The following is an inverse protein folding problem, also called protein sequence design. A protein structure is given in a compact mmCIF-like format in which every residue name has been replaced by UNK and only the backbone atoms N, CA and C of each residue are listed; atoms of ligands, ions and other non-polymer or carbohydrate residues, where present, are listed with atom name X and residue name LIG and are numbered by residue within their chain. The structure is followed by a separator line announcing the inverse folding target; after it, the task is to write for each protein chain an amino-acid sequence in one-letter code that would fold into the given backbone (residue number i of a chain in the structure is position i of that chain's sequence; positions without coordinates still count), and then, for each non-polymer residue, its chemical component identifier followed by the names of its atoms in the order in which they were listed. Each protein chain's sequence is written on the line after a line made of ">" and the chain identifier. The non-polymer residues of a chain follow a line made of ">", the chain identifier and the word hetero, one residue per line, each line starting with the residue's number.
data_IF_513867786194
#
_entry.id   IF_513867786194
#
_cell.length_a   1.000
_cell.length_b   1.000
_cell.length_c   1.000
_cell.angle_alpha   90.00
_cell.angle_beta   90.00
_cell.angle_gamma   90.00
#
_symmetry.space_group_name_H-M   'P 1'
#
loop_
_entity.id
_entity.type
_entity.pdbx_description
1 polymer ?
#
# COMPACT_ATOMS: atom_id res chain seq x y z
N UNK A 1 14.59 3.56 27.32
CA UNK A 1 14.55 4.48 26.00
C UNK A 1 13.65 3.41 24.95
N UNK A 2 12.22 3.94 25.08
CA UNK A 2 11.72 3.76 23.52
C UNK A 2 11.29 4.86 23.06
N UNK A 3 12.21 5.40 22.36
CA UNK A 3 12.35 6.26 20.79
C UNK A 3 11.53 5.28 19.74
N UNK A 4 12.12 5.82 18.47
CA UNK A 4 11.39 5.24 17.58
C UNK A 4 10.04 4.93 17.21
N UNK A 5 9.10 5.97 17.08
CA UNK A 5 8.49 6.25 15.30
C UNK A 5 7.93 7.47 15.59
N UNK A 6 7.81 8.48 16.25
CA UNK A 6 6.61 9.53 16.45
C UNK A 6 5.38 8.74 16.46
N UNK A 7 4.65 7.93 15.81
CA UNK A 7 3.37 6.82 15.13
C UNK A 7 2.75 6.71 16.42
N UNK A 8 1.38 7.44 16.88
CA UNK A 8 0.34 7.24 18.10
C UNK A 8 0.35 5.74 18.33
N UNK A 9 -0.14 5.59 19.42
CA UNK A 9 0.02 3.72 19.78
C UNK A 9 -2.01 3.93 18.84
N UNK A 10 -2.63 5.02 19.35
CA UNK A 10 -4.01 4.73 18.00
C UNK A 10 -3.89 4.50 16.55
N UNK A 11 -2.90 5.22 16.00
CA UNK A 11 -2.40 4.64 14.74
C UNK A 11 -2.15 3.21 14.27
N UNK A 12 -0.98 3.07 15.23
CA UNK A 12 -0.72 1.52 15.55
C UNK A 12 -1.96 0.46 15.75
N UNK A 13 -3.18 0.95 16.31
CA UNK A 13 -4.04 -0.05 16.65
C UNK A 13 -4.89 -0.14 15.44
N UNK A 14 -5.37 0.96 14.79
CA UNK A 14 -5.71 1.54 13.40
C UNK A 14 -5.48 0.55 11.90
N UNK A 15 -4.25 0.42 12.25
CA UNK A 15 -3.25 -0.31 11.15
C UNK A 15 -3.28 -1.96 11.76
N UNK A 16 -3.53 -1.84 12.69
CA UNK A 16 -3.55 -3.47 12.85
C UNK A 16 -5.13 -4.25 12.94
N UNK A 17 -5.43 -3.54 13.04
CA UNK A 17 -7.11 -4.17 13.03
C UNK A 17 -7.71 -4.06 11.52
N UNK A 18 -6.99 -3.07 10.51
CA UNK A 18 -7.03 -3.22 9.31
C UNK A 18 -6.03 -4.35 8.46
N UNK A 19 -4.90 -4.59 9.14
CA UNK A 19 -4.40 -5.59 8.80
C UNK A 19 -4.74 -7.02 9.23
N UNK A 20 -5.80 -7.33 10.23
CA UNK A 20 -6.20 -8.23 10.77
C UNK A 20 -7.50 -8.86 9.67
N UNK A 21 -8.33 -7.35 9.40
CA UNK A 21 -9.01 -7.73 8.29
C UNK A 21 -8.80 -8.13 6.82
N UNK A 22 -7.56 -7.97 6.75
CA UNK A 22 -7.46 -8.40 5.22
C UNK A 22 -6.14 -10.13 5.30
N UNK A 23 -6.94 -10.79 4.86
CA UNK A 23 -6.64 -12.00 4.80
C UNK A 23 -5.27 -12.31 4.62
N UNK A 24 -4.28 -11.22 3.68
CA UNK A 24 -2.83 -11.34 3.16
C UNK A 24 -1.79 -11.23 4.41
N UNK A 25 -2.91 -10.40 5.00
CA UNK A 25 -1.61 -9.62 6.44
C UNK A 25 -2.13 -10.24 7.65
N UNK A 26 -3.47 -10.34 7.42
CA UNK A 26 -3.60 -11.19 9.03
C UNK A 26 -2.72 -12.25 9.39
N UNK A 27 -2.09 -13.18 8.60
CA UNK A 27 -1.21 -14.17 8.90
C UNK A 27 0.20 -13.55 8.85
N UNK A 28 0.66 -12.39 7.91
CA UNK A 28 2.35 -11.69 8.13
C UNK A 28 2.18 -10.83 9.60
N UNK A 29 1.12 -10.37 10.01
CA UNK A 29 1.41 -9.39 11.16
C UNK A 29 0.72 -9.89 12.28
N UNK A 30 1.17 -10.20 12.90
CA UNK A 30 0.97 -11.14 14.58
C UNK A 30 1.60 -10.07 15.63
N UNK A 31 2.31 -9.31 15.49
CA UNK A 31 2.91 -8.83 16.34
C UNK A 31 3.19 -7.12 16.32
N UNK A 32 3.23 -6.62 17.21
CA UNK A 32 3.44 -5.08 17.48
C UNK A 32 5.07 -4.77 16.64
N UNK A 33 5.67 -5.71 16.70
CA UNK A 33 7.30 -5.21 15.90
C UNK A 33 7.03 -5.49 14.45
N UNK A 34 6.04 -6.71 14.13
CA UNK A 34 6.03 -7.06 12.48
C UNK A 34 5.37 -6.17 11.93
N UNK A 35 4.10 -5.58 12.43
CA UNK A 35 3.46 -4.19 12.51
C UNK A 35 4.60 -3.04 12.23
N UNK A 36 5.40 -2.89 12.90
CA UNK A 36 6.21 -1.62 12.97
C UNK A 36 7.75 -2.24 11.51
N UNK A 37 7.69 -3.18 11.09
CA UNK A 37 8.37 -3.50 10.41
C UNK A 37 8.06 -3.54 8.70
N UNK A 38 6.92 -3.54 8.97
CA UNK A 38 5.99 -3.64 7.75
C UNK A 38 5.25 -2.37 7.73
N UNK A 39 5.49 -1.48 8.70
CA UNK A 39 4.49 -0.48 8.25
C UNK A 39 4.24 0.66 7.04
N UNK A 40 5.27 0.98 6.55
CA UNK A 40 5.00 1.36 4.94
C UNK A 40 4.22 0.91 3.83
N UNK A 41 4.52 -0.61 4.34
CA UNK A 41 3.39 -1.07 3.14
C UNK A 41 2.22 -1.35 3.25
N UNK A 42 2.12 -1.63 4.76
CA UNK A 42 0.62 -1.64 4.91
C UNK A 42 0.04 -0.41 4.46
N UNK A 43 0.51 0.87 5.41
CA UNK A 43 0.07 2.20 4.49
C UNK A 43 -0.02 2.24 3.45
N UNK A 44 0.67 1.79 2.67
CA UNK A 44 0.89 1.91 0.90
C UNK A 44 -0.73 1.27 0.62
N UNK A 45 -0.75 -0.12 1.13
CA UNK A 45 -1.64 -1.06 0.53
C UNK A 45 -2.96 -0.36 0.84
N UNK A 46 -3.40 -0.23 2.35
CA UNK A 46 -4.35 0.16 2.98
C UNK A 46 -4.66 1.48 2.09
N UNK A 47 -3.85 2.70 1.43
CA UNK A 47 -4.53 3.79 1.02
C UNK A 47 -4.48 3.21 -0.58
N UNK A 48 -4.00 2.41 -1.01
CA UNK A 48 -4.61 1.80 -2.74
C UNK A 48 -5.85 0.89 -2.12
N UNK A 49 -6.06 0.54 -1.50
CA UNK A 49 -7.63 -0.21 -1.30
C UNK A 49 -8.54 0.85 -0.87
N UNK A 50 -8.21 2.21 -0.02
CA UNK A 50 -9.37 2.66 -0.45
C UNK A 50 -9.23 3.57 -1.56
N UNK A 51 -8.19 3.83 -2.46
CA UNK A 51 -8.57 4.38 -3.73
C UNK A 51 -8.89 3.57 -4.94
N UNK A 52 -9.77 1.97 -4.87
CA UNK A 52 -9.19 1.10 -5.29
C UNK A 52 -11.03 0.92 -5.64
N UNK A 53 -11.78 1.78 -5.03
CA UNK A 53 -13.24 1.73 -5.11
C UNK A 53 -14.42 2.63 -5.94
N UNK A 54 -13.17 3.54 -6.81
CA UNK A 54 -13.77 4.56 -7.48
C UNK A 54 -12.55 5.16 -8.65
N UNK A 55 -11.92 3.94 -8.87
CA UNK A 55 -10.96 4.29 -10.04
C UNK A 55 -11.44 3.83 -11.13
N UNK A 56 -12.22 4.67 -11.81
CA UNK A 56 -13.04 4.41 -13.64
C UNK A 56 -11.66 4.07 -14.18
N UNK A 57 -11.21 2.88 -14.77
CA UNK A 57 -10.08 2.60 -15.53
C UNK A 57 -9.33 3.69 -16.46
N UNK A 58 -8.44 4.29 -16.49
CA UNK A 58 -7.73 4.67 -17.35
C UNK A 58 -7.73 4.08 -18.89
N UNK A 59 -8.58 4.48 -19.78
CA UNK A 59 -8.61 3.60 -21.16
C UNK A 59 -7.56 3.43 -21.88
N UNK A 60 -7.02 2.52 -21.58
CA UNK A 60 -5.32 2.08 -22.03
C UNK A 60 -6.00 2.30 -23.61
N UNK A 61 -4.76 3.24 -24.26
CA UNK A 61 -4.71 3.48 -25.56
C UNK A 61 -3.61 2.27 -26.09
N UNK A 62 -4.53 0.88 -26.30
CA UNK A 62 -3.39 0.44 -27.30
C UNK A 62 -2.96 0.70 -28.66
N UNK A 63 -3.11 1.78 -29.01
CA UNK A 63 -2.26 2.19 -29.63
C UNK A 63 -1.44 3.15 -30.14
N UNK A 64 -1.58 3.38 -28.64
CA UNK A 64 -0.27 4.79 -28.36
C UNK A 64 1.21 3.84 -28.63
N UNK A 65 1.70 4.28 -30.04
CA UNK A 65 2.99 4.15 -30.45
C UNK A 65 4.08 5.00 -30.54
N UNK A 66 3.85 5.91 -29.33
CA UNK A 66 4.71 7.48 -29.31
C UNK A 66 6.00 6.98 -29.12
N UNK A 67 6.19 5.38 -28.63
CA UNK A 67 7.50 4.70 -28.25
C UNK A 67 8.43 4.61 -29.30
N UNK A 68 7.92 4.55 -30.40
CA UNK A 68 8.48 4.23 -31.97
C UNK A 68 9.13 5.58 -32.65
N UNK A 69 8.32 6.70 -32.63
CA UNK A 69 8.68 7.94 -33.48
C UNK A 69 10.22 8.07 -33.43
N UNK A 70 11.23 8.11 -32.66
CA UNK A 70 12.27 8.27 -32.75
C UNK A 70 14.07 7.17 -33.25
N UNK A 71 13.38 6.32 -33.53
CA UNK A 71 13.85 4.99 -33.94
C UNK A 71 14.44 5.54 -35.52
N UNK A 72 15.64 6.20 -35.83
CA UNK A 72 15.93 6.01 -36.99
C UNK A 72 17.02 4.78 -37.43
N UNK A 73 16.61 3.95 -38.80
CA UNK A 73 17.39 2.60 -38.84
C UNK A 73 18.97 3.09 -39.10
#
# INVERSE_FOLDING_TARGET
>A
MRECDGRTHRDMCVLFRWACHDSFWAGNVISPAKLREKWTQLDINRNKQQTGTTASKPKLDLNNTDWIYGVEL
#
